data_IF_141518379026
#
_entry.id   IF_141518379026
#
_cell.length_a   1.000
_cell.length_b   1.000
_cell.length_c   1.000
_cell.angle_alpha   90.00
_cell.angle_beta   90.00
_cell.angle_gamma   90.00
#
_symmetry.space_group_name_H-M   'P 1'
#
loop_
_entity.id
_entity.type
_entity.pdbx_description
1 polymer ?
#
# COMPACT_ATOMS: atom_id res chain seq x y z
N UNK A 1 -0.25 4.05 -16.03
CA UNK A 1 0.98 4.45 -15.77
C UNK A 1 0.11 5.23 -14.74
N UNK A 2 -0.07 5.27 -13.31
CA UNK A 2 -0.92 6.22 -12.15
C UNK A 2 -0.07 6.94 -11.86
N UNK A 3 -0.06 8.28 -12.92
CA UNK A 3 0.24 9.15 -12.45
C UNK A 3 0.09 9.96 -10.97
N UNK A 4 0.65 9.52 -9.77
CA UNK A 4 -0.41 9.98 -8.48
C UNK A 4 -0.15 11.64 -8.75
N UNK A 5 -1.44 12.46 -7.69
CA UNK A 5 -1.22 13.34 -7.53
C UNK A 5 -0.16 14.16 -6.75
N UNK A 6 1.10 14.79 -6.92
CA UNK A 6 2.16 15.26 -6.42
C UNK A 6 1.99 16.52 -5.76
N UNK A 7 0.78 16.24 -4.69
CA UNK A 7 0.02 17.60 -4.01
C UNK A 7 0.21 17.23 -3.05
N UNK A 8 0.75 17.87 -1.27
CA UNK A 8 0.77 17.61 -0.32
C UNK A 8 -1.13 17.22 0.39
N UNK A 9 -1.24 16.95 1.05
CA UNK A 9 -2.29 16.51 1.58
C UNK A 9 -2.79 17.96 1.96
N UNK A 10 -2.22 18.60 2.80
CA UNK A 10 -2.51 20.42 3.42
C UNK A 10 -3.13 20.72 2.14
N UNK A 11 -2.29 21.04 1.20
CA UNK A 11 -2.70 21.31 -0.51
C UNK A 11 -3.96 21.28 -0.95
N UNK A 12 -4.35 19.30 -0.70
CA UNK A 12 -5.14 19.38 -1.27
C UNK A 12 -6.45 19.41 -0.36
N UNK A 13 -6.30 19.31 1.14
CA UNK A 13 -7.24 19.78 1.94
C UNK A 13 -7.79 21.52 1.57
N UNK A 14 -6.99 22.23 1.42
CA UNK A 14 -6.95 23.74 0.98
C UNK A 14 -7.63 23.81 -0.24
N UNK A 15 -7.55 22.90 -1.72
CA UNK A 15 -8.11 23.11 -2.51
C UNK A 15 -9.53 22.42 -2.10
N UNK A 16 -9.83 21.76 -1.76
CA UNK A 16 -11.51 21.03 -1.21
C UNK A 16 -12.33 21.97 -0.54
N UNK A 17 -11.58 23.17 0.56
CA UNK A 17 -12.06 24.06 1.20
C UNK A 17 -12.56 25.24 0.33
N UNK A 18 -11.38 25.38 -0.92
CA UNK A 18 -11.79 26.66 -1.75
C UNK A 18 -13.07 25.89 -2.70
N UNK A 19 -12.89 24.84 -3.15
CA UNK A 19 -14.18 24.05 -3.93
C UNK A 19 -15.44 24.20 -2.89
N UNK A 20 -15.70 23.83 -1.63
CA UNK A 20 -16.83 24.14 -1.07
C UNK A 20 -17.14 25.91 -1.25
N UNK A 21 -16.39 26.89 -1.36
CA UNK A 21 -16.79 27.79 -0.37
C UNK A 21 -16.70 28.63 -2.30
N UNK A 22 -15.99 28.41 -3.07
CA UNK A 22 -16.11 28.54 -4.89
C UNK A 22 -17.21 28.00 -5.44
N UNK A 23 -17.44 27.16 -5.42
CA UNK A 23 -18.28 26.13 -6.32
C UNK A 23 -17.78 26.07 -8.03
N UNK A 24 -16.94 26.60 -8.35
CA UNK A 24 -15.95 26.54 -9.64
C UNK A 24 -14.55 26.21 -9.47
N UNK A 25 -14.47 24.90 -10.29
CA UNK A 25 -13.21 24.17 -10.41
C UNK A 25 -11.63 25.13 -11.02
N UNK A 26 -12.62 26.30 -12.11
CA UNK A 26 -11.46 27.18 -12.54
C UNK A 26 -10.73 28.32 -11.50
N UNK A 27 -11.55 28.70 -10.58
CA UNK A 27 -11.82 29.57 -9.66
C UNK A 27 -11.22 28.78 -8.29
N UNK A 28 -10.98 27.69 -8.00
CA UNK A 28 -10.58 27.11 -7.09
C UNK A 28 -9.10 26.96 -7.85
N UNK A 29 -8.48 26.81 -8.93
CA UNK A 29 -7.58 26.80 -9.81
C UNK A 29 -6.50 28.13 -9.44
N UNK A 30 -7.23 29.12 -10.14
CA UNK A 30 -6.50 30.27 -10.00
C UNK A 30 -6.17 30.34 -8.15
N UNK A 31 -7.08 30.47 -7.74
CA UNK A 31 -7.00 30.56 -6.25
C UNK A 31 -5.86 29.74 -5.38
N UNK A 32 -5.83 28.56 -5.87
CA UNK A 32 -5.01 27.44 -5.24
C UNK A 32 -3.50 27.47 -5.80
N UNK A 33 -3.37 28.24 -6.38
CA UNK A 33 -1.96 28.15 -7.63
C UNK A 33 -1.47 26.38 -7.96
N UNK A 34 -2.69 26.07 -8.22
CA UNK A 34 -2.59 24.60 -8.47
C UNK A 34 -3.09 24.39 -10.17
N UNK A 35 -2.12 23.43 -11.23
CA UNK A 35 -3.12 23.51 -12.61
C UNK A 35 -4.40 22.87 -12.42
N UNK A 36 -5.19 23.24 -12.91
CA UNK A 36 -6.58 22.81 -13.32
C UNK A 36 -6.89 21.27 -13.28
N UNK A 37 -5.89 20.46 -14.28
CA UNK A 37 -6.26 19.06 -14.34
C UNK A 37 -5.84 18.61 -13.07
N UNK A 38 -5.01 18.87 -12.19
CA UNK A 38 -4.51 18.55 -10.65
C UNK A 38 -5.63 18.91 -9.47
N UNK A 39 -6.58 20.19 -9.47
CA UNK A 39 -7.83 20.30 -8.75
C UNK A 39 -8.68 19.40 -9.18
N UNK A 40 -9.02 19.48 -10.65
CA UNK A 40 -10.33 18.50 -10.74
C UNK A 40 -10.33 16.97 -10.49
N UNK A 41 -8.80 16.40 -10.78
CA UNK A 41 -8.76 15.26 -10.11
C UNK A 41 -8.98 15.01 -8.52
N UNK A 42 -8.26 15.90 -7.59
CA UNK A 42 -8.63 16.17 -6.44
C UNK A 42 -9.97 16.11 -6.25
N UNK A 43 -10.51 17.22 -6.46
CA UNK A 43 -12.37 17.37 -6.15
C UNK A 43 -13.13 16.04 -7.09
N UNK A 44 -12.24 15.27 -7.80
CA UNK A 44 -13.14 13.89 -8.21
C UNK A 44 -13.13 13.03 -7.70
N UNK A 45 -11.84 12.82 -6.82
CA UNK A 45 -11.06 11.42 -5.79
C UNK A 45 -12.56 12.49 -4.38
N UNK A 46 -12.25 13.35 -4.00
CA UNK A 46 -13.08 13.80 -2.95
C UNK A 46 -14.35 13.43 -3.26
N UNK A 47 -14.98 13.24 -4.46
CA UNK A 47 -16.57 13.09 -4.65
C UNK A 47 -16.61 11.85 -4.48
N UNK A 48 -15.59 11.22 -4.86
CA UNK A 48 -15.81 9.48 -5.00
C UNK A 48 -15.45 9.07 -3.41
N UNK A 49 -15.24 9.64 -2.47
CA UNK A 49 -14.34 9.64 -0.92
C UNK A 49 -13.35 8.57 -0.94
N UNK A 50 -12.81 8.83 -2.23
CA UNK A 50 -11.07 8.16 -2.36
C UNK A 50 -10.23 8.82 -1.28
N UNK A 51 -10.07 8.46 -0.08
CA UNK A 51 -9.19 9.01 0.22
C UNK A 51 -7.42 8.76 0.11
N UNK A 52 -6.68 9.22 0.15
CA UNK A 52 -5.34 9.96 -0.20
C UNK A 52 -4.60 8.49 0.13
N UNK A 53 -4.51 7.06 -0.39
CA UNK A 53 -3.49 5.45 0.45
C UNK A 53 -2.18 6.24 0.56
N UNK A 54 -1.99 6.41 1.53
CA UNK A 54 -0.37 6.66 1.89
C UNK A 54 0.44 5.27 1.75
N UNK A 55 -0.26 4.14 1.46
CA UNK A 55 0.33 2.76 1.23
C UNK A 55 0.97 2.84 -0.32
N UNK A 56 2.15 3.09 0.17
CA UNK A 56 2.87 2.42 -1.51
C UNK A 56 2.69 0.92 -1.61
N UNK A 57 1.73 0.74 -2.72
CA UNK A 57 1.59 -0.73 -3.33
C UNK A 57 2.71 -1.37 -2.78
N UNK A 58 2.37 -2.55 -1.82
CA UNK A 58 3.77 -3.58 -1.67
C UNK A 58 2.92 -4.54 -2.45
N UNK A 59 3.35 -4.60 -3.72
CA UNK A 59 3.89 -4.95 -5.10
C UNK A 59 4.52 -6.35 -5.13
N UNK A 60 5.02 -6.67 -3.92
CA UNK A 60 6.33 -7.93 -4.06
C UNK A 60 5.35 -9.29 -4.48
N UNK A 61 4.35 -9.86 -3.25
CA UNK A 61 3.68 -10.94 -2.95
C UNK A 61 2.02 -10.79 -3.59
N UNK A 62 1.57 -10.93 -4.49
CA UNK A 62 0.40 -11.31 -5.31
C UNK A 62 0.01 -12.42 -4.15
N UNK A 63 -1.78 -12.09 -3.91
CA UNK A 63 -2.68 -13.06 -3.40
C UNK A 63 -2.12 -14.50 -3.67
N UNK A 64 -2.27 -14.88 -5.01
CA UNK A 64 -1.58 -16.07 -5.38
C UNK A 64 -0.37 -16.89 -4.69
N UNK A 65 0.55 -15.68 -4.67
CA UNK A 65 1.71 -16.36 -3.77
C UNK A 65 1.68 -16.51 -2.59
N UNK A 66 0.99 -15.23 -2.00
CA UNK A 66 0.70 -15.75 0.07
C UNK A 66 -0.27 -17.23 0.10
N UNK A 67 -1.02 -17.40 -1.04
CA UNK A 67 -1.95 -18.60 -0.87
C UNK A 67 -0.93 -20.12 -0.75
N UNK A 68 0.11 -19.94 -2.04
CA UNK A 68 1.41 -21.26 -2.01
C UNK A 68 2.08 -20.80 -0.71
N UNK A 69 2.77 -19.96 -0.27
CA UNK A 69 3.01 -20.01 0.75
C UNK A 69 2.69 -20.68 1.95
N UNK A 70 1.01 -19.79 2.02
CA UNK A 70 0.77 -20.53 3.31
C UNK A 70 0.59 -22.48 3.26
N UNK A 71 0.13 -22.74 2.18
CA UNK A 71 0.32 -23.84 1.88
C UNK A 71 1.73 -24.60 2.38
N UNK A 72 2.89 -24.21 1.62
CA UNK A 72 3.89 -24.41 1.67
C UNK A 72 4.27 -24.43 2.98
N UNK A 73 3.80 -22.94 4.12
CA UNK A 73 4.06 -22.91 5.23
C UNK A 73 3.43 -24.09 6.01
N UNK A 74 2.49 -24.46 5.98
CA UNK A 74 1.23 -25.58 6.67
C UNK A 74 1.61 -26.83 6.41
N UNK A 75 2.35 -27.51 5.01
CA UNK A 75 3.10 -28.86 5.00
C UNK A 75 4.31 -28.96 5.71
N UNK A 76 5.26 -27.77 5.75
CA UNK A 76 6.73 -27.01 6.00
C UNK A 76 6.86 -26.91 7.65
N UNK A 77 5.92 -27.76 8.34
CA UNK A 77 5.80 -26.98 10.18
C UNK A 77 7.42 -27.87 10.49
N UNK A 78 8.24 -28.91 9.92
CA UNK A 78 8.64 -28.86 10.31
C UNK A 78 10.37 -28.76 9.27
N UNK A 79 10.76 -27.53 8.34
CA UNK A 79 11.46 -26.94 7.40
C UNK A 79 11.72 -25.94 7.29
N UNK A 80 12.72 -25.43 7.69
CA UNK A 80 13.52 -23.82 7.99
C UNK A 80 13.06 -23.18 6.87
N UNK A 81 13.05 -21.81 7.37
CA UNK A 81 12.58 -20.72 6.51
C UNK A 81 13.69 -20.60 4.92
N UNK A 82 14.29 -21.18 5.11
CA UNK A 82 15.40 -21.18 3.92
C UNK A 82 15.21 -21.75 2.82
N UNK A 83 15.04 -23.34 3.23
CA UNK A 83 14.18 -24.32 2.15
C UNK A 83 12.65 -23.63 1.56
N UNK A 84 11.66 -22.63 2.39
CA UNK A 84 10.67 -22.21 2.07
C UNK A 84 11.18 -21.13 0.75
N UNK A 85 12.59 -20.78 1.16
CA UNK A 85 12.77 -19.49 0.02
C UNK A 85 13.07 -20.25 -1.37
N UNK A 86 13.07 -21.50 -1.37
CA UNK A 86 13.82 -22.29 -2.34
C UNK A 86 12.93 -23.02 -3.15
N UNK A 87 11.79 -23.44 -2.14
CA UNK A 87 10.48 -23.97 -3.08
C UNK A 87 9.46 -22.73 -3.65
N UNK A 88 9.74 -21.89 -3.32
CA UNK A 88 8.82 -20.76 -3.87
C UNK A 88 8.94 -20.33 -5.15
N UNK A 89 8.13 -20.52 -6.27
CA UNK A 89 8.20 -20.60 -7.74
C UNK A 89 8.80 -19.39 -8.15
N UNK A 90 9.58 -18.66 -7.58
CA UNK A 90 10.07 -17.07 -7.65
C UNK A 90 11.76 -17.08 -6.54
N UNK A 91 12.72 -16.29 -7.35
CA UNK A 91 13.87 -16.35 -6.82
C UNK A 91 13.15 -15.26 -5.80
N UNK A 92 12.47 -15.27 -4.59
CA UNK A 92 12.08 -14.28 -3.61
C UNK A 92 13.21 -14.50 -2.11
N UNK A 93 13.53 -13.26 -2.18
CA UNK A 93 14.40 -13.15 -1.02
C UNK A 93 14.03 -13.72 0.43
N UNK A 94 15.18 -14.01 1.15
CA UNK A 94 15.01 -14.94 2.50
C UNK A 94 14.21 -13.63 3.51
N UNK A 95 14.67 -12.91 3.65
CA UNK A 95 14.09 -11.55 4.28
C UNK A 95 12.11 -11.22 4.22
N UNK A 96 11.93 -11.12 2.55
CA UNK A 96 11.04 -11.48 2.31
C UNK A 96 9.96 -12.10 2.21
N UNK A 97 10.44 -13.79 2.65
CA UNK A 97 9.62 -14.59 2.97
C UNK A 97 9.66 -15.01 4.24
N UNK A 98 10.00 -14.41 5.35
CA UNK A 98 10.24 -14.53 6.70
C UNK A 98 9.36 -13.06 7.06
N UNK A 99 9.45 -12.14 6.49
CA UNK A 99 8.33 -10.57 6.86
C UNK A 99 6.94 -11.08 6.63
N UNK A 100 6.77 -11.91 5.20
CA UNK A 100 5.54 -12.52 4.69
C UNK A 100 4.78 -13.75 5.97
N UNK A 101 5.68 -14.63 6.54
CA UNK A 101 5.29 -15.24 7.15
C UNK A 101 4.95 -14.72 8.92
N UNK A 102 5.46 -13.63 9.18
CA UNK A 102 5.33 -12.71 10.41
C UNK A 102 4.05 -11.87 9.99
N UNK A 103 3.77 -11.28 9.26
CA UNK A 103 2.45 -10.57 8.99
C UNK A 103 1.68 -11.64 8.98
N UNK A 104 1.48 -12.50 8.76
CA UNK A 104 0.54 -13.81 8.72
C UNK A 104 0.26 -14.78 9.86
N UNK A 105 1.50 -14.11 10.87
CA UNK A 105 0.91 -15.09 12.01
C UNK A 105 1.61 -16.48 12.19
N UNK A 106 2.33 -16.74 10.75
CA UNK A 106 2.45 -18.24 10.72
C UNK A 106 3.59 -18.92 11.40
N UNK A 107 4.17 -18.02 12.16
CA UNK A 107 5.66 -18.09 13.65
C UNK A 107 5.00 -17.62 14.54
N UNK A 108 4.66 -18.15 15.62
CA UNK A 108 4.83 -17.81 16.68
C UNK A 108 6.35 -16.90 17.20
N UNK A 109 5.59 -15.77 17.91
CA UNK A 109 6.80 -15.52 18.28
C UNK A 109 7.66 -16.56 19.66
N UNK A 110 8.52 -16.78 19.55
CA UNK A 110 9.48 -17.40 20.17
C UNK A 110 9.54 -16.50 21.65
N UNK A 111 8.72 -15.96 22.07
CA UNK A 111 8.72 -15.49 23.58
C UNK A 111 9.33 -16.48 24.29
N UNK A 112 10.41 -16.09 24.67
CA UNK A 112 11.00 -17.26 26.40
C UNK A 112 11.37 -18.56 25.68
N UNK A 113 13.16 -18.50 25.05
CA UNK A 113 13.70 -19.45 26.25
C UNK A 113 15.20 -18.34 26.01
N UNK A 114 15.28 -17.56 26.95
CA UNK A 114 16.58 -17.16 27.34
C UNK A 114 17.12 -17.28 28.86
N UNK A 115 17.50 -18.53 28.80
CA UNK A 115 18.03 -19.24 30.28
C UNK A 115 18.94 -19.98 30.06
#
# INVERSE_FOLDING_TARGET
MSRGINVTPVKKREVIAKFKKFGKISDTSRLSGIPYTTVRRIIRNYKLGIRSKRSGGQKRVTKRYMRSFKRCAKKARRIGVSSLALLSPKKVSRCTVYRTLREQHMKKKNKDVAL
#
